data_IF_473989941504
#
_entry.id   IF_473989941504
#
_cell.length_a   1.000
_cell.length_b   1.000
_cell.length_c   1.000
_cell.angle_alpha   90.00
_cell.angle_beta   90.00
_cell.angle_gamma   90.00
#
_symmetry.space_group_name_H-M   'P 1'
#
loop_
_entity.id
_entity.type
_entity.pdbx_description
1 polymer ?
#
# COMPACT_ATOMS: atom_id res chain seq x y z
N UNK A 1 -45.38 19.46 41.49
CA UNK A 1 -44.66 19.36 41.09
C UNK A 1 -44.28 18.24 40.11
N UNK A 2 -43.29 18.48 38.98
CA UNK A 2 -42.49 17.65 38.25
C UNK A 2 -41.04 17.02 38.90
N UNK A 3 -41.05 16.16 39.11
CA UNK A 3 -39.53 15.53 39.39
C UNK A 3 -38.76 16.03 38.57
N UNK A 4 -37.30 16.68 38.71
CA UNK A 4 -36.35 16.28 37.50
C UNK A 4 -35.44 15.42 37.54
N UNK A 5 -35.82 14.27 36.48
CA UNK A 5 -34.88 13.14 36.50
C UNK A 5 -33.33 13.51 36.39
N UNK A 6 -32.90 13.00 37.53
CA UNK A 6 -31.34 13.22 37.26
C UNK A 6 -30.32 12.93 36.12
N UNK A 7 -29.83 13.29 35.66
CA UNK A 7 -29.35 12.58 34.33
C UNK A 7 -28.00 11.57 34.90
N UNK A 8 -28.12 10.28 34.55
CA UNK A 8 -27.23 8.67 34.86
C UNK A 8 -25.90 9.26 34.77
N UNK A 9 -24.92 9.52 34.82
CA UNK A 9 -23.59 9.60 34.61
C UNK A 9 -23.19 9.00 34.03
N UNK A 10 -23.41 8.19 32.89
CA UNK A 10 -22.76 6.99 32.46
C UNK A 10 -23.45 7.37 30.90
N UNK A 11 -23.74 8.12 30.34
CA UNK A 11 -23.77 8.80 29.22
C UNK A 11 -22.34 9.10 28.56
N UNK A 12 -22.47 8.47 27.39
CA UNK A 12 -20.64 8.72 26.78
C UNK A 12 -20.91 9.99 26.23
N UNK A 13 -20.00 10.89 26.56
CA UNK A 13 -20.01 12.39 25.69
C UNK A 13 -19.57 12.49 24.37
N UNK A 14 -20.57 12.57 23.25
CA UNK A 14 -19.54 12.81 21.98
C UNK A 14 -18.21 13.31 22.34
N UNK A 15 -17.36 12.75 21.17
CA UNK A 15 -16.08 13.05 20.92
C UNK A 15 -15.62 14.86 20.98
N UNK A 16 -15.47 15.63 21.30
CA UNK A 16 -14.79 17.15 21.41
C UNK A 16 -13.43 16.92 20.98
N UNK A 17 -12.99 17.84 20.28
CA UNK A 17 -11.54 17.94 20.08
C UNK A 17 -11.33 19.26 21.03
N UNK A 18 -9.56 19.08 21.65
CA UNK A 18 -9.50 20.00 22.54
C UNK A 18 -9.00 20.80 22.30
N UNK A 19 -9.82 22.26 22.80
CA UNK A 19 -9.32 23.50 22.68
C UNK A 19 -7.59 24.24 22.07
N UNK A 20 -6.69 23.91 21.44
CA UNK A 20 -5.38 24.27 21.51
C UNK A 20 -4.62 25.56 22.16
N UNK A 21 -5.64 26.85 22.16
CA UNK A 21 -5.40 27.98 22.62
C UNK A 21 -5.46 27.50 24.34
N UNK A 22 -5.79 27.03 24.75
CA UNK A 22 -5.83 26.55 26.74
C UNK A 22 -4.48 25.92 26.82
N UNK A 23 -4.03 25.45 25.46
CA UNK A 23 -2.30 24.35 26.16
C UNK A 23 -1.46 25.68 26.69
N UNK A 24 -0.87 26.93 26.39
CA UNK A 24 -0.46 27.69 27.01
C UNK A 24 -0.18 28.10 28.17
N UNK A 25 -1.54 28.16 28.72
CA UNK A 25 -2.42 28.39 29.86
C UNK A 25 -2.35 26.98 31.13
N UNK A 26 -2.33 25.73 30.75
CA UNK A 26 -2.54 25.10 31.42
C UNK A 26 -0.67 23.80 31.82
N UNK A 27 -0.28 24.29 30.81
CA UNK A 27 1.55 23.47 30.17
C UNK A 27 2.34 23.63 31.50
N UNK A 28 1.99 24.31 32.49
CA UNK A 28 3.03 24.58 33.76
C UNK A 28 2.35 23.73 34.98
N UNK A 29 1.36 23.63 34.90
CA UNK A 29 0.16 22.45 36.17
C UNK A 29 0.31 21.27 35.57
N UNK A 30 0.32 20.72 34.34
CA UNK A 30 0.51 19.51 33.16
C UNK A 30 2.04 19.28 33.96
N UNK A 31 3.39 19.91 33.73
CA UNK A 31 4.68 19.42 33.93
C UNK A 31 4.98 19.24 35.44
N UNK A 32 4.04 20.04 36.46
CA UNK A 32 3.67 19.82 37.82
C UNK A 32 3.08 18.79 37.89
N UNK A 33 2.10 18.16 37.72
CA UNK A 33 1.11 16.78 37.72
C UNK A 33 2.46 15.56 37.40
N UNK A 34 2.76 15.80 36.25
CA UNK A 34 4.12 14.66 35.58
C UNK A 34 5.15 14.52 36.69
N UNK A 35 5.78 15.55 37.05
CA UNK A 35 6.78 15.22 38.15
C UNK A 35 6.33 14.73 39.11
N UNK A 36 4.99 15.19 40.04
CA UNK A 36 4.60 14.54 41.08
C UNK A 36 3.98 13.41 40.70
N UNK A 37 3.10 13.38 39.80
CA UNK A 37 3.15 11.79 39.58
C UNK A 37 4.17 10.70 39.19
N UNK A 38 5.21 10.97 38.81
CA UNK A 38 6.17 10.30 38.44
C UNK A 38 6.96 10.21 40.04
N UNK A 39 6.81 11.03 40.56
CA UNK A 39 7.65 10.31 42.21
C UNK A 39 7.22 9.56 42.85
N UNK A 40 5.63 9.68 42.84
CA UNK A 40 4.95 9.24 44.22
C UNK A 40 4.86 7.61 43.21
N UNK A 41 5.02 7.48 41.78
CA UNK A 41 5.29 6.18 41.29
C UNK A 41 6.81 5.14 41.70
N UNK A 42 7.07 6.00 41.19
CA UNK A 42 8.46 5.36 41.73
C UNK A 42 8.99 5.38 42.76
N UNK A 43 8.41 6.07 43.83
CA UNK A 43 8.61 5.77 45.49
C UNK A 43 7.99 5.43 46.26
N UNK A 44 6.71 4.62 45.49
CA UNK A 44 5.65 3.57 45.91
C UNK A 44 6.51 2.40 45.45
N UNK A 45 7.30 2.21 43.97
CA UNK A 45 7.81 1.00 43.23
C UNK A 45 9.32 0.53 44.24
N UNK A 46 10.30 1.68 44.84
CA UNK A 46 10.98 1.72 45.14
C UNK A 46 10.70 1.05 47.46
N UNK A 47 9.43 1.16 47.72
CA UNK A 47 9.31 0.55 49.10
C UNK A 47 8.26 -0.16 48.72
N UNK A 48 7.79 -0.94 47.71
CA UNK A 48 7.54 -2.47 47.05
C UNK A 48 8.54 -3.17 47.14
N UNK A 49 9.46 -2.96 46.72
CA UNK A 49 10.86 -3.41 46.35
C UNK A 49 11.59 -3.99 47.65
N UNK A 50 11.89 -2.82 47.86
CA UNK A 50 12.58 -3.00 49.46
C UNK A 50 11.56 -3.74 50.32
N UNK A 51 10.54 -4.02 50.67
CA UNK A 51 9.78 -5.20 51.40
C UNK A 51 9.86 -6.01 50.88
N UNK A 52 10.50 -6.97 49.24
CA UNK A 52 10.43 -8.41 48.85
C UNK A 52 12.02 -8.38 48.77
N UNK A 53 12.94 -7.58 49.18
CA UNK A 53 14.13 -7.66 48.61
C UNK A 53 14.68 -6.74 47.61
N UNK A 54 14.15 -6.60 46.36
CA UNK A 54 14.42 -6.57 44.97
C UNK A 54 14.55 -4.95 44.49
N UNK A 55 15.58 -4.74 44.16
CA UNK A 55 16.51 -3.53 43.96
C UNK A 55 15.73 -2.90 42.72
N UNK A 56 15.26 -1.82 42.49
CA UNK A 56 14.68 -1.03 41.03
C UNK A 56 15.31 0.03 40.98
N UNK A 57 15.83 0.34 39.43
CA UNK A 57 16.68 1.01 38.57
C UNK A 57 15.18 1.60 38.24
N UNK A 58 15.39 3.16 38.08
CA UNK A 58 14.53 3.86 37.79
C UNK A 58 14.57 3.89 36.32
N UNK A 59 15.73 4.14 35.64
CA UNK A 59 15.90 3.92 34.23
C UNK A 59 15.17 2.49 33.49
N UNK A 60 15.59 1.51 34.41
CA UNK A 60 15.01 0.00 33.65
C UNK A 60 13.50 0.16 34.15
N UNK A 61 12.82 1.03 35.04
CA UNK A 61 11.67 0.41 35.09
C UNK A 61 10.91 1.27 34.07
N UNK A 62 11.47 2.78 33.13
CA UNK A 62 10.95 3.36 32.38
C UNK A 62 10.92 2.44 31.04
N UNK A 63 12.43 1.96 30.58
CA UNK A 63 12.24 1.12 29.86
C UNK A 63 11.45 0.24 29.71
N UNK A 64 11.46 -0.57 30.75
CA UNK A 64 9.90 -1.93 30.79
C UNK A 64 8.97 -1.53 30.42
N UNK A 65 8.50 -0.67 31.40
CA UNK A 65 7.15 -0.04 30.87
C UNK A 65 6.60 0.73 29.65
N UNK A 66 7.96 1.88 28.96
CA UNK A 66 7.81 1.15 27.44
C UNK A 66 7.50 0.03 26.54
N UNK A 67 8.22 -1.01 26.82
CA UNK A 67 8.30 -2.03 26.24
C UNK A 67 6.90 -2.41 26.46
N UNK A 68 6.42 -2.74 27.73
CA UNK A 68 4.80 -3.53 28.18
C UNK A 68 3.88 -2.58 27.51
N UNK A 69 3.96 -1.11 27.25
CA UNK A 69 2.77 0.17 26.51
C UNK A 69 2.94 -0.66 25.36
N UNK A 70 4.06 -0.44 24.45
CA UNK A 70 4.18 -0.69 23.18
C UNK A 70 3.86 -2.30 22.79
N UNK A 71 3.94 -3.61 23.69
CA UNK A 71 3.63 -4.90 23.69
C UNK A 71 2.23 -4.46 23.55
N UNK A 72 1.46 -4.03 24.52
CA UNK A 72 0.02 -4.06 24.95
C UNK A 72 -0.95 -3.63 23.19
N UNK A 73 0.17 -2.51 22.86
CA UNK A 73 -0.45 -1.76 21.23
C UNK A 73 -0.18 -3.00 20.54
N UNK A 74 0.65 -3.60 20.34
CA UNK A 74 1.14 -4.70 19.35
C UNK A 74 0.44 -6.38 19.74
N UNK A 75 -0.05 -6.80 21.03
CA UNK A 75 -1.42 -7.58 21.09
C UNK A 75 -2.71 -6.92 20.61
N UNK A 76 -2.89 -5.41 20.56
CA UNK A 76 -4.45 -5.18 20.09
C UNK A 76 -4.29 -5.66 18.75
N UNK A 77 -3.53 -5.27 17.73
CA UNK A 77 -3.44 -5.19 16.68
C UNK A 77 -3.33 -6.89 15.90
N UNK A 78 -3.07 -7.97 17.02
CA UNK A 78 -3.70 -9.02 16.50
C UNK A 78 -4.76 -9.63 16.34
N UNK A 79 -5.67 -8.66 16.64
CA UNK A 79 -6.87 -9.27 16.59
C UNK A 79 -7.74 -8.27 15.49
N UNK A 80 -6.93 -7.66 14.54
CA UNK A 80 -7.03 -7.29 13.27
C UNK A 80 -6.49 -8.97 12.10
N UNK A 81 -5.89 -9.61 13.09
CA UNK A 81 -5.68 -10.30 11.81
C UNK A 81 -6.81 -11.22 11.13
N UNK A 82 -8.20 -11.83 11.83
CA UNK A 82 -9.32 -12.28 10.68
C UNK A 82 -9.62 -11.16 9.87
N UNK A 83 -9.59 -9.83 9.57
CA UNK A 83 -9.81 -9.18 8.93
C UNK A 83 -9.35 -9.41 7.78
N UNK A 84 -7.98 -8.83 7.73
CA UNK A 84 -6.47 -9.67 7.08
C UNK A 84 -7.09 -10.48 6.01
N UNK A 85 -7.45 -11.71 6.71
CA UNK A 85 -7.71 -13.18 6.07
C UNK A 85 -8.54 -13.04 5.47
N UNK A 86 -9.35 -12.15 5.55
CA UNK A 86 -11.05 -12.27 4.13
C UNK A 86 -10.82 -11.65 3.22
N UNK A 87 -9.73 -9.85 3.45
CA UNK A 87 -9.55 -9.07 2.59
C UNK A 87 -8.28 -9.44 1.70
N UNK A 88 -7.04 -9.91 2.10
CA UNK A 88 -6.26 -10.00 1.26
C UNK A 88 -5.16 -11.05 1.88
N UNK A 89 -5.24 -12.26 0.97
CA UNK A 89 -4.15 -13.36 1.85
C UNK A 89 -2.35 -12.33 1.66
N UNK A 90 -2.40 -11.42 0.22
CA UNK A 90 -0.63 -10.88 0.35
C UNK A 90 -0.64 -10.14 1.72
N UNK A 91 -1.47 -9.07 1.97
CA UNK A 91 -1.12 -8.09 3.43
C UNK A 91 -0.60 -8.77 4.31
N UNK A 92 -1.51 -10.36 4.53
CA UNK A 92 -1.02 -11.29 5.95
C UNK A 92 -0.08 -11.92 5.58
N UNK A 93 0.50 -12.43 4.38
CA UNK A 93 1.64 -12.76 4.17
C UNK A 93 2.79 -12.19 4.98
N UNK A 94 2.57 -10.66 4.18
CA UNK A 94 3.63 -10.15 4.55
C UNK A 94 3.70 -9.33 5.71
N UNK A 95 2.40 -9.16 6.80
CA UNK A 95 2.49 -9.18 8.15
C UNK A 95 3.33 -10.30 9.11
N UNK A 96 2.82 -11.19 8.22
CA UNK A 96 3.56 -12.57 8.97
C UNK A 96 4.87 -12.84 9.20
N UNK A 97 5.70 -12.89 7.64
CA UNK A 97 6.69 -12.77 7.45
C UNK A 97 7.42 -11.83 8.24
N UNK A 98 7.23 -10.83 7.94
CA UNK A 98 7.58 -9.86 8.70
C UNK A 98 7.56 -10.09 10.55
N UNK A 99 6.63 -9.88 11.13
CA UNK A 99 6.58 -10.49 12.88
C UNK A 99 7.39 -11.32 12.48
N UNK A 100 7.74 -12.79 12.21
CA UNK A 100 8.50 -14.11 11.90
C UNK A 100 9.91 -13.76 12.01
N UNK A 101 10.50 -12.83 10.79
CA UNK A 101 11.66 -12.49 10.70
C UNK A 101 12.37 -11.53 11.82
N UNK A 102 11.30 -10.50 12.44
CA UNK A 102 11.72 -9.64 13.96
C UNK A 102 11.91 -10.52 14.87
N UNK A 103 11.28 -11.62 15.23
CA UNK A 103 11.45 -12.80 16.12
C UNK A 103 12.15 -12.99 16.61
N UNK A 104 12.82 -13.28 15.27
CA UNK A 104 13.80 -14.48 14.99
C UNK A 104 15.59 -14.14 14.22
N UNK A 105 15.64 -13.28 13.62
CA UNK A 105 16.71 -12.96 13.36
C UNK A 105 16.76 -11.08 14.27
N UNK A 106 16.04 -11.04 15.08
CA UNK A 106 16.27 -9.50 15.86
C UNK A 106 15.16 -8.04 15.24
N UNK A 107 15.24 -7.22 15.41
CA UNK A 107 14.65 -6.31 15.58
C UNK A 107 15.22 -5.24 13.95
N UNK A 108 16.41 -5.41 13.75
CA UNK A 108 17.41 -4.57 12.90
C UNK A 108 17.39 -5.18 11.40
N UNK A 109 17.03 -7.10 11.81
CA UNK A 109 17.35 -7.71 10.60
C UNK A 109 15.54 -7.35 10.04
N UNK A 110 14.61 -7.54 10.84
CA UNK A 110 13.28 -7.64 10.86
C UNK A 110 13.00 -6.39 9.74
N UNK A 111 13.37 -5.60 10.36
CA UNK A 111 13.17 -3.91 10.06
C UNK A 111 13.33 -4.16 8.38
N UNK A 112 14.49 -4.56 8.02
CA UNK A 112 15.17 -4.49 6.75
C UNK A 112 14.43 -5.41 5.91
N UNK A 113 14.22 -6.32 6.33
CA UNK A 113 13.20 -7.61 5.86
C UNK A 113 11.98 -6.81 5.67
N UNK A 114 11.50 -6.44 6.72
CA UNK A 114 10.11 -5.52 6.07
C UNK A 114 10.16 -4.59 5.02
N UNK A 115 10.97 -3.95 5.08
CA UNK A 115 11.44 -2.74 3.53
C UNK A 115 11.69 -3.32 2.59
N UNK A 116 12.70 -4.75 2.51
CA UNK A 116 12.21 -5.27 1.38
C UNK A 116 11.16 -6.09 0.85
N UNK A 117 10.27 -6.46 1.79
CA UNK A 117 8.89 -7.05 1.47
C UNK A 117 8.11 -6.21 1.19
N UNK A 118 8.40 -4.89 1.67
CA UNK A 118 7.07 -4.17 1.12
C UNK A 118 7.42 -3.05 -0.43
N UNK A 119 8.50 -3.49 -0.51
CA UNK A 119 9.57 -2.87 -1.94
C UNK A 119 8.41 -3.39 -3.19
N UNK A 120 9.08 -4.49 -3.06
CA UNK A 120 8.47 -5.95 -3.78
C UNK A 120 7.31 -6.03 -4.01
N UNK A 121 6.11 -6.13 -2.85
CA UNK A 121 4.85 -6.34 -3.37
C UNK A 121 4.64 -4.55 -3.90
N UNK A 122 5.07 -3.63 -3.57
CA UNK A 122 4.59 -2.89 -4.44
C UNK A 122 4.97 -3.19 -6.17
N UNK A 123 6.07 -3.33 -6.11
CA UNK A 123 6.26 -3.68 -7.41
C UNK A 123 5.46 -4.99 -7.92
N UNK A 124 5.12 -6.09 -7.41
CA UNK A 124 3.74 -7.08 -7.97
C UNK A 124 3.26 -6.44 -7.98
N UNK A 125 2.49 -5.62 -7.59
CA UNK A 125 0.85 -4.75 -7.64
C UNK A 125 0.96 -4.13 -8.64
N UNK A 126 1.99 -3.13 -8.50
CA UNK A 126 2.33 -2.53 -9.55
C UNK A 126 2.21 -3.17 -11.09
N UNK A 127 2.80 -4.08 -11.29
CA UNK A 127 2.64 -4.83 -12.60
C UNK A 127 1.96 -5.89 -13.10
N UNK A 128 0.59 -5.96 -11.98
CA UNK A 128 -0.41 -6.73 -12.47
C UNK A 128 -1.53 -5.94 -12.78
N UNK A 129 -1.09 -4.67 -13.44
CA UNK A 129 -2.86 -4.06 -14.15
C UNK A 129 -3.70 -5.16 -14.93
N UNK A 130 -5.27 -5.91 -14.24
CA UNK A 130 -5.55 -6.19 -15.48
C UNK A 130 -6.74 -5.42 -15.86
N UNK A 131 -6.70 -5.00 -16.82
CA UNK A 131 -7.52 -4.37 -17.93
C UNK A 131 -8.66 -5.16 -18.31
N UNK A 132 -9.79 -4.84 -18.85
CA UNK A 132 -10.63 -5.47 -19.47
C UNK A 132 -11.90 -4.42 -20.41
N UNK A 133 -11.30 -4.21 -21.63
CA UNK A 133 -11.98 -3.81 -22.63
C UNK A 133 -13.18 -3.45 -22.93
N UNK A 134 -14.06 -2.98 -22.72
CA UNK A 134 -15.47 -2.62 -22.40
C UNK A 134 -15.92 -1.57 -24.04
N UNK A 135 -16.32 -1.73 -24.61
CA UNK A 135 -17.14 -1.44 -25.69
C UNK A 135 -18.64 -0.78 -25.51
N UNK A 136 -19.09 0.08 -26.00
CA UNK A 136 -20.45 0.84 -26.08
C UNK A 136 -21.22 0.79 -27.38
N UNK A 137 -22.37 0.28 -26.61
CA UNK A 137 -23.70 -0.18 -27.96
C UNK A 137 -24.14 0.55 -28.20
N UNK A 138 -24.13 0.97 -29.79
CA UNK A 138 -25.37 2.33 -30.28
C UNK A 138 -26.50 2.17 -29.75
N UNK A 139 -27.00 3.99 -29.26
CA UNK A 139 -27.59 4.04 -29.01
C UNK A 139 -28.51 3.56 -27.27
N UNK A 140 -27.84 2.86 -26.69
CA UNK A 140 -27.45 2.44 -25.54
C UNK A 140 -26.27 2.65 -24.47
N UNK A 141 -26.61 2.43 -23.07
CA UNK A 141 -26.09 2.93 -22.14
C UNK A 141 -24.76 1.72 -21.35
N UNK A 142 -25.47 0.79 -22.54
CA UNK A 142 -25.13 -1.07 -22.62
C UNK A 142 -23.14 -0.75 -22.64
N UNK A 143 -22.00 -1.34 -21.89
CA UNK A 143 -21.10 -1.83 -22.23
C UNK A 143 -20.71 -3.46 -22.27
N UNK A 144 -20.63 -3.64 -23.15
CA UNK A 144 -20.44 -5.34 -23.53
C UNK A 144 -18.86 -5.58 -23.94
N UNK A 145 -18.46 -6.62 -23.63
CA UNK A 145 -16.66 -7.07 -23.61
C UNK A 145 -17.08 -7.16 -25.79
N UNK A 146 -15.68 -6.47 -26.14
CA UNK A 146 -15.72 -6.71 -27.12
C UNK A 146 -15.84 -8.08 -28.23
N UNK A 147 -15.13 -9.06 -27.73
CA UNK A 147 -15.03 -9.95 -27.50
C UNK A 147 -16.56 -10.85 -28.37
N UNK A 148 -17.56 -10.65 -27.36
CA UNK A 148 -18.74 -10.79 -27.37
C UNK A 148 -19.94 -10.35 -28.78
N UNK A 149 -18.98 -9.16 -28.87
CA UNK A 149 -19.75 -8.52 -30.14
C UNK A 149 -19.75 -9.64 -31.09
N UNK A 150 -18.84 -9.82 -32.04
CA UNK A 150 -18.50 -11.00 -32.77
C UNK A 150 -19.49 -12.02 -32.89
N UNK A 151 -20.25 -12.63 -31.57
CA UNK A 151 -21.43 -13.48 -31.71
C UNK A 151 -23.05 -12.99 -32.02
N UNK A 152 -22.71 -11.68 -32.55
CA UNK A 152 -24.08 -11.16 -32.27
C UNK A 152 -24.89 -11.08 -33.73
N UNK A 153 -23.70 -11.08 -34.58
CA UNK A 153 -24.39 -10.80 -36.23
C UNK A 153 -24.46 -9.39 -36.48
N UNK A 154 -24.36 -8.42 -35.66
CA UNK A 154 -23.85 -6.68 -36.00
C UNK A 154 -23.13 -6.68 -37.71
N UNK A 155 -23.75 -5.55 -38.52
CA UNK A 155 -22.89 -5.10 -39.57
C UNK A 155 -21.07 -4.48 -39.76
N UNK A 156 -20.37 -5.35 -40.31
CA UNK A 156 -19.30 -5.58 -40.01
C UNK A 156 -18.24 -4.08 -39.94
N UNK A 157 -18.83 -2.88 -40.44
CA UNK A 157 -18.54 -1.32 -40.48
C UNK A 157 -18.84 -0.64 -39.55
N UNK A 158 -19.88 -1.06 -38.26
CA UNK A 158 -20.03 -0.78 -37.00
C UNK A 158 -19.11 -1.17 -35.69
N UNK A 159 -18.76 -2.38 -36.52
CA UNK A 159 -18.08 -3.52 -35.59
C UNK A 159 -16.62 -2.95 -35.50
N UNK A 160 -15.92 -2.91 -36.66
CA UNK A 160 -14.71 -2.04 -37.25
C UNK A 160 -14.34 -0.60 -36.52
N UNK A 161 -15.46 0.17 -36.37
CA UNK A 161 -15.56 1.84 -35.98
C UNK A 161 -15.51 1.40 -34.39
N UNK A 162 -15.61 0.64 -33.87
CA UNK A 162 -16.17 0.33 -32.47
C UNK A 162 -15.01 0.20 -31.56
N UNK A 163 -14.43 -0.97 -32.40
CA UNK A 163 -13.10 -1.74 -32.23
C UNK A 163 -12.10 -0.66 -32.24
N UNK A 164 -12.04 0.07 -33.36
CA UNK A 164 -11.52 1.06 -33.38
C UNK A 164 -11.27 2.45 -32.41
N UNK A 165 -12.15 2.87 -31.93
CA UNK A 165 -12.20 3.85 -30.82
C UNK A 165 -11.74 2.89 -29.06
N UNK A 166 -12.51 1.34 -29.01
CA UNK A 166 -11.93 0.79 -28.09
C UNK A 166 -10.24 0.47 -28.01
N UNK A 167 -9.76 0.38 -29.55
CA UNK A 167 -8.52 0.35 -28.95
C UNK A 167 -7.67 1.11 -29.37
N UNK A 168 -8.23 2.52 -29.37
CA UNK A 168 -6.88 4.24 -28.95
C UNK A 168 -7.28 4.45 -27.27
N UNK A 169 -8.57 3.90 -27.16
CA UNK A 169 -8.71 4.45 -25.61
C UNK A 169 -7.75 3.39 -24.67
N UNK A 170 -8.05 2.20 -25.05
CA UNK A 170 -7.33 0.80 -24.46
C UNK A 170 -5.69 1.57 -24.45
N UNK A 171 -4.87 1.77 -25.85
CA UNK A 171 -3.47 2.18 -25.56
C UNK A 171 -2.92 3.78 -25.22
N UNK A 172 -3.96 4.51 -24.69
CA UNK A 172 -4.21 5.59 -24.29
C UNK A 172 -4.05 5.16 -22.53
N UNK A 173 -4.92 4.28 -22.21
CA UNK A 173 -4.68 3.72 -20.66
C UNK A 173 -3.71 3.29 -20.60
N UNK A 174 -3.37 1.77 -20.93
CA UNK A 174 -1.72 1.47 -20.95
C UNK A 174 -1.26 2.32 -20.86
N UNK A 175 -0.73 3.01 -21.52
CA UNK A 175 0.15 4.38 -21.72
C UNK A 175 0.28 5.03 -20.87
N UNK A 176 -0.68 5.27 -19.85
CA UNK A 176 -1.08 5.97 -18.56
C UNK A 176 -0.52 5.22 -17.70
N UNK A 177 -1.07 3.81 -17.90
CA UNK A 177 -0.70 2.95 -16.80
C UNK A 177 0.80 2.63 -16.45
N UNK A 178 1.66 2.26 -17.94
CA UNK A 178 3.41 1.97 -17.77
C UNK A 178 4.01 3.19 -17.38
N UNK A 179 3.23 4.59 -17.57
CA UNK A 179 4.33 5.57 -17.44
C UNK A 179 3.75 5.58 -15.37
N UNK A 180 2.39 5.37 -15.13
CA UNK A 180 2.31 5.04 -13.71
C UNK A 180 3.62 4.63 -13.09
N UNK A 181 3.74 3.09 -13.24
CA UNK A 181 4.31 2.09 -13.63
C UNK A 181 5.84 2.43 -13.47
N UNK A 182 6.77 2.98 -14.50
CA UNK A 182 7.64 3.41 -14.08
C UNK A 182 7.85 4.46 -13.32
N UNK A 183 7.01 5.72 -12.71
CA UNK A 183 7.39 6.78 -12.36
C UNK A 183 7.15 6.14 -10.80
N UNK A 184 6.52 4.95 -10.39
CA UNK A 184 6.66 4.11 -9.33
C UNK A 184 7.98 3.26 -8.48
N UNK A 185 8.77 2.90 -9.84
CA UNK A 185 9.95 2.32 -10.03
C UNK A 185 11.01 3.62 -10.04
N UNK A 186 11.24 4.46 -10.25
CA UNK A 186 11.63 5.44 -10.51
C UNK A 186 12.03 5.73 -8.98
N UNK A 187 10.65 6.29 -8.12
CA UNK A 187 10.37 6.10 -6.69
C UNK A 187 11.20 5.09 -6.06
N UNK A 188 10.95 4.15 -6.39
CA UNK A 188 11.39 2.78 -5.47
C UNK A 188 13.05 2.82 -5.88
N UNK A 189 13.76 2.97 -7.06
CA UNK A 189 15.19 3.23 -7.22
C UNK A 189 15.64 4.16 -6.37
N UNK A 190 15.03 5.55 -6.52
CA UNK A 190 15.50 6.81 -5.02
C UNK A 190 15.54 6.13 -3.62
N UNK A 191 14.47 5.63 -3.32
CA UNK A 191 14.60 5.33 -1.90
C UNK A 191 15.68 4.05 -1.56
N UNK A 192 15.76 3.22 -2.37
CA UNK A 192 16.64 2.35 -2.00
C UNK A 192 18.01 2.94 -2.52
N UNK A 193 18.73 4.05 -3.21
CA UNK A 193 19.87 4.50 -3.02
C UNK A 193 20.03 5.57 -2.03
N UNK A 194 19.09 6.14 -1.69
CA UNK A 194 18.75 7.11 -0.18
C UNK A 194 19.05 5.80 0.95
N UNK A 195 18.97 4.89 0.78
CA UNK A 195 18.97 4.13 2.24
C UNK A 195 20.30 3.31 2.29
N UNK A 196 20.89 3.28 0.79
CA UNK A 196 22.53 2.58 0.43
C UNK A 196 23.64 4.07 0.66
N UNK A 197 22.63 5.30 0.56
CA UNK A 197 23.45 6.42 1.03
C UNK A 197 24.23 6.69 2.46
N UNK A 198 22.99 6.11 3.27
CA UNK A 198 23.17 6.39 4.55
C UNK A 198 23.55 5.22 5.44
N UNK A 199 24.15 4.20 4.84
CA UNK A 199 24.54 3.16 5.67
C UNK A 199 23.13 1.84 6.15
N UNK A 200 21.79 2.06 5.91
CA UNK A 200 21.15 1.54 6.60
C UNK A 200 21.47 0.24 6.46
N UNK A 201 21.37 -0.56 5.30
CA UNK A 201 22.06 -1.78 4.94
C UNK A 201 23.85 -2.46 5.55
N UNK A 202 23.65 -2.73 6.14
CA UNK A 202 25.07 -3.28 6.73
C UNK A 202 25.37 -4.50 5.82
N UNK A 203 24.54 -4.51 5.58
CA UNK A 203 25.31 -6.33 4.03
C UNK A 203 25.08 -5.70 2.44
N UNK A 204 25.86 -5.83 1.78
CA UNK A 204 26.24 -5.23 0.52
C UNK A 204 25.27 -6.10 -0.19
N UNK A 205 25.20 -7.95 0.07
CA UNK A 205 24.10 -8.89 -0.91
C UNK A 205 22.90 -8.76 -0.96
N UNK A 206 21.85 -8.13 0.05
CA UNK A 206 20.58 -8.20 -0.03
C UNK A 206 20.29 -6.60 -0.76
N UNK A 207 21.04 -5.70 -0.52
CA UNK A 207 21.04 -4.57 -1.66
C UNK A 207 21.62 -5.02 -3.35
N UNK A 208 22.37 -5.86 -3.32
CA UNK A 208 22.48 -6.36 -4.79
C UNK A 208 21.14 -7.23 -5.45
N UNK A 209 20.63 -8.29 -4.48
CA UNK A 209 19.22 -8.75 -4.63
C UNK A 209 18.08 -7.65 -5.24
N UNK A 210 18.11 -6.81 -4.53
CA UNK A 210 17.13 -5.46 -4.35
C UNK A 210 17.09 -5.00 -5.67
N UNK A 211 18.42 -4.69 -6.27
CA UNK A 211 18.90 -3.90 -7.73
C UNK A 211 18.29 -4.88 -8.87
N UNK A 212 18.66 -5.93 -8.72
CA UNK A 212 18.26 -6.91 -9.86
C UNK A 212 16.81 -6.96 -9.73
N UNK A 213 15.90 -7.17 -8.81
CA UNK A 213 14.78 -7.17 -8.62
C UNK A 213 14.09 -6.27 -9.20
N UNK A 214 14.39 -4.66 -9.35
CA UNK A 214 14.26 -3.74 -9.27
C UNK A 214 14.61 -3.27 -10.97
N UNK A 215 15.79 -3.91 -11.21
CA UNK A 215 16.33 -3.80 -12.88
C UNK A 215 15.31 -4.45 -13.58
N UNK A 216 15.07 -5.81 -13.21
CA UNK A 216 14.24 -6.60 -14.16
C UNK A 216 12.90 -6.34 -14.17
N UNK A 217 12.24 -5.76 -13.20
CA UNK A 217 10.95 -4.96 -13.30
C UNK A 217 11.29 -3.84 -13.85
N UNK A 218 12.00 -2.98 -13.99
CA UNK A 218 12.07 -1.60 -15.42
C UNK A 218 12.27 -2.28 -16.34
N UNK A 219 12.99 -3.42 -16.97
CA UNK A 219 13.27 -3.70 -18.13
C UNK A 219 12.03 -4.16 -18.45
N UNK A 220 11.33 -5.40 -17.77
CA UNK A 220 9.97 -6.00 -18.44
C UNK A 220 8.62 -4.85 -18.49
N UNK A 221 8.74 -3.87 -17.93
CA UNK A 221 7.67 -2.64 -18.10
C UNK A 221 8.17 -2.04 -19.29
N UNK A 222 9.73 -1.85 -19.63
CA UNK A 222 9.77 -0.57 -20.95
C UNK A 222 9.68 -1.77 -22.36
N UNK A 223 10.03 -3.25 -22.20
CA UNK A 223 9.65 -4.08 -23.19
C UNK A 223 8.04 -4.02 -23.29
N UNK A 224 7.49 -4.34 -22.50
CA UNK A 224 6.21 -3.92 -22.09
C UNK A 224 5.27 -2.79 -23.24
N UNK A 225 5.96 -2.31 -23.29
CA UNK A 225 5.69 -0.70 -23.57
C UNK A 225 6.08 -0.70 -25.34
N UNK A 226 7.36 -0.79 -25.46
CA UNK A 226 7.46 -1.04 -27.00
C UNK A 226 6.69 -2.17 -28.03
N UNK A 227 6.33 -3.14 -26.99
CA UNK A 227 5.45 -4.28 -27.77
C UNK A 227 4.43 -3.79 -27.76
N UNK A 228 3.60 -3.21 -26.77
CA UNK A 228 2.24 -2.05 -27.25
C UNK A 228 2.78 -1.50 -28.18
N UNK A 229 3.36 -0.62 -28.48
CA UNK A 229 3.41 0.53 -29.34
C UNK A 229 3.80 -0.37 -31.02
N UNK A 230 4.13 -1.19 -30.80
CA UNK A 230 4.95 -2.29 -32.30
C UNK A 230 3.23 -2.74 -32.52
N UNK A 231 2.41 -3.35 -31.64
CA UNK A 231 1.66 -3.94 -32.19
C UNK A 231 0.59 -2.72 -32.45
N UNK A 232 0.13 -1.95 -32.12
CA UNK A 232 -0.82 -0.32 -32.48
C UNK A 232 -0.30 0.23 -33.17
N UNK A 233 0.65 -0.34 -34.00
CA UNK A 233 1.72 0.20 -35.50
C UNK A 233 1.20 -1.06 -36.61
N UNK A 234 1.62 -2.24 -36.19
CA UNK A 234 0.92 -3.05 -36.88
C UNK A 234 0.32 -3.89 -37.38
N UNK A 235 -1.19 -3.14 -37.20
CA UNK A 235 -2.34 -3.58 -37.40
C UNK A 235 -2.34 -3.00 -38.88
N UNK A 236 -3.00 -3.64 -40.07
CA UNK A 236 -2.58 -3.95 -40.87
C UNK A 236 -3.66 -2.82 -42.39
N UNK A 237 -2.60 -2.04 -43.11
CA UNK A 237 -3.31 -1.48 -44.13
C UNK A 237 -3.95 -2.22 -45.72
N UNK A 238 -4.52 -2.90 -46.05
CA UNK A 238 -4.61 -3.39 -47.37
C UNK A 238 -5.06 -4.88 -47.93
N UNK A 239 -6.07 -5.39 -47.67
CA UNK A 239 -6.27 -6.15 -48.95
C UNK A 239 -7.33 -5.06 -50.38
N UNK A 240 -7.13 -4.64 -50.67
CA UNK A 240 -7.69 -3.89 -51.71
C UNK A 240 -6.47 -3.87 -53.18
N UNK A 241 -6.99 -4.81 -54.23
CA UNK A 241 -6.58 -4.80 -55.54
C UNK A 241 -5.95 -5.78 -56.40
N UNK A 242 -6.28 -6.15 -57.22
CA UNK A 242 -5.66 -6.90 -58.12
C UNK A 242 -6.87 -6.68 -59.23
N UNK A 243 -6.22 -6.70 -60.59
CA UNK A 243 -6.91 -6.00 -61.45
C UNK A 243 -7.74 -6.22 -62.48
N UNK A 244 -8.18 -5.40 -63.30
CA UNK A 244 -8.58 -5.59 -64.38
C UNK A 244 -7.72 -5.63 -65.56
N UNK A 245 -7.61 -6.85 -66.62
CA UNK A 245 -7.05 -6.52 -67.95
C UNK A 245 -8.03 -7.69 -68.89
N UNK A 246 -8.84 -7.42 -70.01
CA UNK A 246 -7.81 -6.21 -70.86
C UNK A 246 -9.36 -6.41 -71.78
N UNK A 247 -9.24 -5.42 -72.69
CA UNK A 247 -10.13 -4.93 -74.01
C UNK A 247 -10.04 -5.24 -75.13
N UNK A 248 -11.15 -5.09 -75.92
CA UNK A 248 -10.95 -5.47 -77.28
C UNK A 248 -11.34 -7.00 -77.57
N UNK A 249 -12.03 -7.70 -78.63
CA UNK A 249 -12.86 -7.16 -80.04
C UNK A 249 -14.20 -7.73 -80.14
#
# INVERSE_FOLDING_TARGET
MPRLKSASPFRLLPPANPDTSLFHLVYVDAIAIAIVGFSVTISMAKTLANKHGYQVDGNQAVLSAIVIVNLKGMFMQFSDLPFFWRTSKIELTIWLTTFVSSLFLGLDYGLITAVIIALLTVIYRTQSPSYKVLGQLPDTDVYIDIDAYEETGVNPALIMGARRKAMKKYAKEVGNANMANATIVKVVTQVVNDLSRNRFFENPALLELLFHSIHDAVLGSQVREALAEQEATAAPPQEDSEPNATPEA
#
